data_IF_540512357734
#
_entry.id   IF_540512357734
#
_cell.length_a   1.000
_cell.length_b   1.000
_cell.length_c   1.000
_cell.angle_alpha   90.00
_cell.angle_beta   90.00
_cell.angle_gamma   90.00
#
_symmetry.space_group_name_H-M   'P 1'
#
loop_
_entity.id
_entity.type
_entity.pdbx_description
1 polymer ?
#
# COMPACT_ATOMS: atom_id res chain seq x y z
N UNK A 1 14.76 1.04 -17.45
CA UNK A 1 14.71 2.71 -16.84
C UNK A 1 15.31 2.42 -15.79
N UNK A 2 16.07 2.58 -14.85
CA UNK A 2 16.06 2.43 -13.61
C UNK A 2 15.55 3.65 -13.07
N UNK A 3 14.44 2.89 -12.05
CA UNK A 3 13.39 4.39 -11.14
C UNK A 3 12.90 3.68 -10.00
N UNK A 4 12.74 4.87 -8.90
CA UNK A 4 12.23 3.60 -7.95
C UNK A 4 11.19 5.46 -7.78
N UNK A 5 9.55 4.71 -7.66
CA UNK A 5 8.22 5.51 -7.20
C UNK A 5 8.62 6.18 -6.08
N UNK A 6 8.09 7.60 -6.21
CA UNK A 6 8.04 8.68 -5.14
C UNK A 6 7.16 8.01 -3.74
N UNK A 7 7.27 7.81 -2.96
CA UNK A 7 6.65 7.57 -1.23
C UNK A 7 5.72 8.48 -0.48
N UNK A 8 4.91 8.58 -0.61
CA UNK A 8 4.26 9.19 0.65
C UNK A 8 3.55 8.19 1.76
N UNK A 9 3.75 8.45 2.61
CA UNK A 9 2.79 7.85 3.92
C UNK A 9 2.14 9.19 4.76
N UNK A 10 1.13 8.94 4.99
CA UNK A 10 0.27 10.42 5.20
C UNK A 10 -1.21 9.40 6.25
N UNK A 11 -1.58 9.88 7.35
CA UNK A 11 -2.48 9.74 8.07
C UNK A 11 -3.89 10.63 7.56
N UNK A 12 -4.50 10.02 7.68
CA UNK A 12 -6.54 10.68 7.17
C UNK A 12 -6.37 10.32 8.70
N UNK A 13 -7.06 11.29 9.85
CA UNK A 13 -7.41 11.45 10.57
C UNK A 13 -8.70 12.21 10.58
N UNK A 14 -10.18 11.65 11.77
CA UNK A 14 -11.40 11.80 11.38
C UNK A 14 -11.97 12.22 13.04
N UNK A 15 -12.86 11.98 13.02
CA UNK A 15 -13.51 12.04 14.68
C UNK A 15 -13.93 10.57 14.98
N UNK A 16 -13.99 10.29 16.24
CA UNK A 16 -14.40 8.81 16.53
C UNK A 16 -15.67 8.60 15.88
N UNK A 17 -15.95 7.14 16.24
CA UNK A 17 -17.06 5.96 15.47
C UNK A 17 -17.53 5.51 16.24
N UNK A 18 -18.98 4.92 16.39
CA UNK A 18 -19.71 4.45 17.02
C UNK A 18 -19.18 3.03 17.44
N UNK A 19 -18.17 2.42 16.96
CA UNK A 19 -17.16 1.08 16.59
C UNK A 19 -16.66 1.46 17.14
N UNK A 20 -15.45 0.10 17.30
CA UNK A 20 -14.02 0.18 17.28
C UNK A 20 -13.44 -0.72 15.95
N UNK A 21 -12.74 -0.13 15.22
CA UNK A 21 -11.85 -0.95 14.12
C UNK A 21 -10.35 -0.92 14.33
N UNK A 22 -9.12 -1.79 14.93
CA UNK A 22 -8.09 -1.63 15.26
C UNK A 22 -7.40 -2.57 14.11
N UNK A 23 -6.02 -2.76 13.54
CA UNK A 23 -5.23 -3.54 13.04
C UNK A 23 -4.29 -2.73 12.26
N UNK A 24 -3.64 -3.79 11.20
CA UNK A 24 -2.55 -3.67 10.66
C UNK A 24 -1.57 -3.31 11.19
N UNK A 25 -0.23 -3.60 10.93
CA UNK A 25 1.04 -3.18 11.53
C UNK A 25 1.84 -2.43 10.95
N UNK A 26 2.53 -1.68 9.74
CA UNK A 26 2.96 -0.66 9.18
C UNK A 26 2.15 -0.49 7.80
N UNK A 27 2.52 1.11 7.22
CA UNK A 27 2.01 1.65 6.20
C UNK A 27 2.33 0.47 5.05
N UNK A 28 3.53 0.04 4.71
CA UNK A 28 4.11 -0.45 3.72
C UNK A 28 3.61 -2.22 3.68
N UNK A 29 2.76 -2.43 4.25
CA UNK A 29 1.67 -3.73 4.10
C UNK A 29 0.01 -3.69 4.51
N UNK A 30 -0.43 -4.89 3.37
CA UNK A 30 -1.71 -4.56 3.45
C UNK A 30 -2.44 -4.95 5.02
N UNK A 31 -3.28 -4.39 5.35
CA UNK A 31 -3.88 -4.70 6.57
C UNK A 31 -4.78 -5.94 6.73
N UNK A 32 -4.29 -7.11 7.11
CA UNK A 32 -4.81 -8.27 6.40
C UNK A 32 -5.25 -8.99 8.00
N UNK A 33 -5.36 -8.34 8.80
CA UNK A 33 -5.86 -8.75 10.81
C UNK A 33 -6.56 -7.16 11.15
N UNK A 34 -7.84 -7.24 11.22
CA UNK A 34 -8.31 -6.30 12.02
C UNK A 34 -9.56 -6.90 13.04
N UNK A 35 -9.31 -6.71 14.02
CA UNK A 35 -10.59 -6.28 15.62
C UNK A 35 -11.52 -5.82 15.29
N UNK A 36 -12.76 -5.95 15.01
CA UNK A 36 -14.25 -5.19 15.02
C UNK A 36 -15.16 -5.31 16.18
N UNK A 37 -15.51 -4.13 16.99
CA UNK A 37 -16.48 -4.23 17.78
C UNK A 37 -17.44 -3.06 17.95
N UNK A 38 -18.50 -3.81 17.35
CA UNK A 38 -19.28 -2.68 17.83
C UNK A 38 -21.06 -3.12 17.03
N UNK A 39 -22.45 -2.86 17.33
CA UNK A 39 -23.44 -3.15 17.30
C UNK A 39 -23.92 -3.78 16.01
N UNK A 40 -23.33 -3.98 14.83
CA UNK A 40 -23.74 -4.51 13.52
C UNK A 40 -22.44 -6.00 13.54
N UNK A 41 -22.02 -6.74 14.59
CA UNK A 41 -20.79 -7.41 14.34
C UNK A 41 -21.72 -8.38 13.89
N UNK A 42 -22.61 -9.23 14.08
CA UNK A 42 -23.72 -9.94 13.62
C UNK A 42 -24.01 -10.18 11.86
N UNK A 43 -24.13 -8.35 11.57
CA UNK A 43 -24.37 -8.29 10.43
C UNK A 43 -23.15 -8.36 9.29
N UNK A 44 -22.30 -7.76 10.16
CA UNK A 44 -20.74 -7.65 9.03
C UNK A 44 -20.18 -9.07 9.31
N UNK A 45 -20.28 -9.82 9.93
CA UNK A 45 -19.95 -11.22 10.30
C UNK A 45 -20.83 -12.01 9.31
N UNK A 46 -21.70 -11.87 9.07
CA UNK A 46 -22.70 -12.67 8.12
C UNK A 46 -22.49 -12.29 6.46
N UNK A 47 -22.25 -10.85 6.24
CA UNK A 47 -21.82 -10.50 5.29
C UNK A 47 -20.20 -10.78 4.48
N UNK A 48 -19.24 -10.38 5.52
CA UNK A 48 -17.69 -11.47 4.78
C UNK A 48 -17.78 -12.59 4.96
N UNK A 49 -18.41 -13.53 6.07
CA UNK A 49 -18.44 -14.98 5.45
C UNK A 49 -19.01 -15.14 3.82
N UNK A 50 -19.89 -14.44 3.13
CA UNK A 50 -20.88 -14.27 1.97
C UNK A 50 -19.75 -14.16 1.20
N UNK A 51 -18.61 -13.17 1.65
CA UNK A 51 -17.82 -13.41 0.53
C UNK A 51 -16.22 -13.92 0.51
N UNK A 52 -16.41 -15.16 1.20
CA UNK A 52 -15.51 -16.07 1.40
C UNK A 52 -14.04 -15.49 2.29
N UNK A 53 -14.80 -14.38 2.96
CA UNK A 53 -13.63 -13.88 4.10
C UNK A 53 -13.65 -14.72 5.13
N UNK A 54 -12.03 -15.13 6.23
CA UNK A 54 -11.93 -16.21 7.05
C UNK A 54 -12.71 -14.57 8.50
N UNK A 55 -13.81 -15.23 9.29
CA UNK A 55 -13.76 -14.56 10.47
C UNK A 55 -13.80 -15.23 11.62
N UNK A 56 -13.93 -15.06 12.89
CA UNK A 56 -13.86 -15.63 14.29
C UNK A 56 -14.09 -14.37 15.06
N UNK A 57 -15.38 -14.88 15.26
CA UNK A 57 -16.06 -13.65 17.35
C UNK A 57 -15.21 -14.52 18.42
N UNK A 58 -14.65 -13.61 19.12
CA UNK A 58 -13.55 -13.64 20.10
C UNK A 58 -14.24 -12.65 21.42
N UNK A 59 -14.34 -12.92 22.73
CA UNK A 59 -14.67 -12.28 23.78
C UNK A 59 -15.20 -10.19 23.08
N UNK A 60 -16.81 -10.47 22.15
CA UNK A 60 -17.47 -9.97 21.44
C UNK A 60 -16.71 -9.15 20.77
N UNK A 61 -15.57 -9.08 20.14
CA UNK A 61 -14.72 -8.56 18.95
C UNK A 61 -14.93 -9.83 17.84
N UNK A 62 -15.17 -9.73 16.93
CA UNK A 62 -15.29 -10.12 15.38
C UNK A 62 -13.82 -9.70 14.89
N UNK A 63 -12.91 -11.11 14.80
CA UNK A 63 -11.39 -10.93 14.14
C UNK A 63 -11.62 -11.04 12.57
N UNK A 64 -11.49 -10.44 11.61
CA UNK A 64 -11.70 -9.99 10.55
C UNK A 64 -10.03 -10.67 9.53
N UNK A 65 -10.32 -11.58 9.28
CA UNK A 65 -8.79 -12.11 8.27
C UNK A 65 -8.77 -12.19 6.66
N UNK A 66 -8.15 -11.38 6.20
CA UNK A 66 -7.53 -11.17 5.05
C UNK A 66 -6.34 -11.76 4.81
N UNK A 67 -5.52 -11.04 3.64
CA UNK A 67 -4.00 -11.54 3.57
C UNK A 67 -3.26 -10.62 2.95
N UNK A 68 -2.47 -10.94 3.95
CA UNK A 68 -1.19 -9.56 3.78
C UNK A 68 -0.72 -9.76 2.21
N UNK A 69 -0.05 -8.50 1.94
CA UNK A 69 0.54 -8.58 0.29
C UNK A 69 1.40 -6.57 1.17
N UNK A 70 2.60 -6.77 0.04
CA UNK A 70 3.66 -5.92 0.49
C UNK A 70 2.82 -4.74 -0.44
N UNK A 71 2.48 -3.65 0.20
CA UNK A 71 2.08 -2.19 -0.38
C UNK A 71 2.17 -1.55 -1.77
N UNK A 72 2.84 -2.36 -2.16
CA UNK A 72 3.49 -2.23 -3.39
C UNK A 72 2.19 -2.86 -4.97
N UNK A 73 1.78 -3.69 -3.89
CA UNK A 73 1.23 -4.55 -4.75
C UNK A 73 -0.11 -5.41 -3.96
N UNK A 74 -0.86 -4.16 -3.82
CA UNK A 74 -2.56 -4.82 -2.70
C UNK A 74 -2.87 -5.33 -3.29
N UNK A 75 -3.49 -5.32 -4.23
CA UNK A 75 -4.00 -6.22 -5.28
C UNK A 75 -3.88 -7.95 -5.06
N UNK A 76 -2.58 -8.12 -4.92
CA UNK A 76 -2.37 -9.55 -4.03
C UNK A 76 -2.80 -10.24 -3.20
N UNK A 77 -3.15 -8.87 -1.88
CA UNK A 77 -4.00 -9.01 -0.80
C UNK A 77 -5.30 -8.81 -0.73
N UNK A 78 -5.94 -9.21 0.79
CA UNK A 78 -7.34 -8.67 0.95
C UNK A 78 -7.23 -7.98 1.87
N UNK A 79 -7.36 -6.70 1.86
CA UNK A 79 -7.31 -5.58 3.43
C UNK A 79 -8.79 -5.98 4.11
N UNK A 80 -8.29 -6.50 4.85
CA UNK A 80 -9.44 -6.70 6.22
C UNK A 80 -9.97 -5.50 6.97
N UNK A 81 -9.02 -4.42 6.70
CA UNK A 81 -10.16 -3.37 7.39
C UNK A 81 -10.70 -2.59 6.16
N UNK A 82 -10.66 -2.48 5.05
CA UNK A 82 -11.23 -2.09 3.83
C UNK A 82 -12.63 -2.17 3.81
N UNK A 83 -12.44 -4.14 3.84
CA UNK A 83 -13.62 -4.70 3.20
C UNK A 83 -14.87 -4.50 4.71
N UNK A 84 -14.14 -4.44 5.92
CA UNK A 84 -15.18 -4.10 7.05
C UNK A 84 -15.77 -2.85 6.71
N UNK A 85 -14.76 -1.59 6.96
CA UNK A 85 -15.74 -0.42 6.34
C UNK A 85 -16.45 -0.27 5.55
N UNK A 86 -16.15 -0.99 3.81
CA UNK A 86 -16.97 -1.09 3.06
C UNK A 86 -18.13 -2.06 3.15
N UNK A 87 -17.89 -2.78 4.14
CA UNK A 87 -19.45 -3.68 4.62
C UNK A 87 -20.02 -2.76 5.58
N UNK A 88 -19.44 -2.21 6.96
CA UNK A 88 -20.21 -1.20 7.67
C UNK A 88 -20.97 -0.28 7.08
N UNK A 89 -20.12 0.81 6.13
CA UNK A 89 -21.02 2.02 4.94
C UNK A 89 -22.22 0.92 4.20
N UNK A 90 -22.68 -0.51 4.39
CA UNK A 90 -23.73 -0.60 3.72
C UNK A 90 -25.31 -0.65 4.47
N UNK A 91 -24.62 -0.77 5.66
CA UNK A 91 -24.93 -1.19 7.00
C UNK A 91 -25.65 0.47 7.54
N UNK A 92 -24.82 1.22 7.51
CA UNK A 92 -25.07 2.95 8.18
C UNK A 92 -24.07 3.81 7.45
N UNK A 93 -25.02 4.94 7.02
CA UNK A 93 -24.48 5.44 5.90
C UNK A 93 -24.10 6.97 6.80
N UNK A 94 -24.11 6.65 8.06
CA UNK A 94 -23.76 8.28 8.93
C UNK A 94 -22.17 7.85 8.98
N UNK A 95 -21.40 6.66 9.04
CA UNK A 95 -19.96 6.83 9.11
C UNK A 95 -18.76 7.45 8.00
N UNK A 96 -18.49 8.43 8.54
CA UNK A 96 -17.52 8.92 7.31
C UNK A 96 -16.61 8.40 6.94
N UNK A 97 -15.93 8.14 7.81
CA UNK A 97 -14.72 7.11 7.40
C UNK A 97 -14.88 6.31 6.43
N UNK A 98 -15.56 5.48 6.74
CA UNK A 98 -16.26 3.97 6.22
C UNK A 98 -16.82 4.01 4.85
N UNK A 99 -17.84 5.69 4.82
CA UNK A 99 -18.23 5.91 3.28
C UNK A 99 -16.88 6.34 2.40
N UNK A 100 -15.79 7.36 2.73
CA UNK A 100 -15.09 7.46 2.67
C UNK A 100 -14.28 5.91 2.02
N UNK A 101 -13.58 5.09 2.70
CA UNK A 101 -12.93 4.03 2.40
C UNK A 101 -14.01 3.46 1.53
N UNK A 102 -14.85 2.93 1.62
CA UNK A 102 -16.07 2.16 0.79
C UNK A 102 -15.85 2.90 -0.50
N UNK A 103 -15.61 4.29 -0.85
CA UNK A 103 -15.39 5.20 -2.04
C UNK A 103 -14.28 4.94 -2.70
N UNK A 104 -13.42 5.19 -2.13
CA UNK A 104 -12.03 5.70 -2.50
C UNK A 104 -10.86 4.52 -2.34
N UNK A 105 -11.04 3.47 -1.60
CA UNK A 105 -9.95 2.86 -0.98
C UNK A 105 -10.04 1.36 -1.31
N UNK A 106 -11.76 0.88 -0.94
CA UNK A 106 -11.86 -0.33 -1.05
C UNK A 106 -11.93 -0.85 -2.55
N UNK A 107 -11.52 -1.74 -3.14
CA UNK A 107 -11.00 -2.58 -4.16
C UNK A 107 -10.79 -1.01 -4.99
N UNK A 108 -9.98 -0.26 -4.47
CA UNK A 108 -9.21 0.87 -5.98
C UNK A 108 -7.62 1.05 -5.24
N UNK A 109 -7.28 0.20 -5.79
CA UNK A 109 -5.51 0.27 -5.86
C UNK A 109 -5.02 1.57 -6.36
N UNK A 110 -5.42 2.55 -6.93
CA UNK A 110 -5.00 4.04 -8.11
C UNK A 110 -5.87 5.16 -7.09
N UNK A 111 -6.93 4.72 -6.45
CA UNK A 111 -7.47 6.07 -6.16
C UNK A 111 -7.73 6.82 -6.82
N UNK A 112 -8.58 6.45 -7.43
CA UNK A 112 -9.08 6.94 -9.53
C UNK A 112 -10.09 7.71 -9.97
N UNK A 113 -10.92 7.78 -8.52
CA UNK A 113 -12.18 8.77 -8.77
C UNK A 113 -11.15 9.90 -8.08
N UNK A 114 -10.12 10.29 -7.59
CA UNK A 114 -9.42 11.19 -7.24
C UNK A 114 -8.16 11.40 -8.12
N UNK A 115 -7.77 10.18 -8.95
CA UNK A 115 -6.50 10.42 -9.73
C UNK A 115 -6.92 9.89 -10.70
N UNK A 116 -7.63 9.47 -11.31
CA UNK A 116 -8.00 8.80 -12.94
C UNK A 116 -6.75 9.23 -13.80
N UNK A 117 -6.12 9.54 -13.76
CA UNK A 117 -5.08 9.75 -14.87
C UNK A 117 -3.90 10.08 -14.09
N UNK A 118 -3.66 9.57 -13.18
CA UNK A 118 -2.17 9.90 -12.33
C UNK A 118 -1.47 8.54 -12.74
N UNK A 119 -0.46 8.80 -13.92
CA UNK A 119 0.14 7.62 -14.74
C UNK A 119 1.44 8.55 -15.51
N UNK A 120 2.40 7.71 -14.81
CA UNK A 120 3.67 7.97 -16.86
C UNK A 120 4.40 6.42 -16.90
N UNK A 121 5.22 6.43 -17.13
CA UNK A 121 5.83 5.44 -18.03
C UNK A 121 6.47 4.25 -16.84
N UNK A 122 6.20 4.20 -15.81
CA UNK A 122 6.25 3.19 -14.51
C UNK A 122 5.23 3.24 -14.27
N UNK A 123 3.98 3.77 -14.52
CA UNK A 123 2.53 2.94 -14.05
C UNK A 123 1.22 4.04 -13.20
N UNK A 124 0.68 3.60 -13.09
CA UNK A 124 -0.48 4.38 -12.34
C UNK A 124 0.33 4.76 -10.92
N UNK A 125 -0.54 5.34 -10.03
CA UNK A 125 -0.64 5.60 -8.01
C UNK A 125 -0.96 4.23 -7.66
N UNK A 126 -0.15 4.21 -7.12
CA UNK A 126 -0.46 2.65 -5.77
C UNK A 126 -0.86 3.53 -4.48
N UNK A 127 -2.30 3.10 -3.93
CA UNK A 127 -2.41 3.05 -2.69
C UNK A 127 -2.37 2.05 -1.88
N UNK A 128 -1.71 2.02 -0.49
CA UNK A 128 -2.05 1.28 0.26
C UNK A 128 -2.79 1.70 1.63
N UNK A 129 -3.72 0.88 2.47
CA UNK A 129 -3.52 0.96 3.89
C UNK A 129 -3.39 -0.08 4.35
N UNK A 130 -2.50 0.16 5.63
CA UNK A 130 -1.58 -0.72 6.21
C UNK A 130 -1.92 -0.71 7.70
N UNK A 131 -2.68 -0.01 8.05
CA UNK A 131 -3.17 0.32 9.41
C UNK A 131 -4.36 0.88 9.36
N UNK A 132 -5.36 0.75 10.86
CA UNK A 132 -6.61 1.33 11.04
C UNK A 132 -6.81 1.57 12.32
N UNK A 133 -7.11 2.49 12.89
CA UNK A 133 -7.53 2.93 15.06
C UNK A 133 -8.53 3.50 14.64
N UNK A 134 -9.74 3.20 14.72
CA UNK A 134 -10.97 3.32 15.00
C UNK A 134 -11.56 3.37 16.31
N UNK A 135 -12.05 4.39 17.21
CA UNK A 135 -12.56 4.24 18.67
C UNK A 135 -14.10 5.34 18.45
N UNK A 136 -14.31 5.52 19.83
CA UNK A 136 -15.60 6.48 20.01
C UNK A 136 -14.86 7.83 20.11
N UNK A 137 -13.35 7.63 20.24
CA UNK A 137 -12.68 9.21 20.00
C UNK A 137 -12.48 9.52 18.89
N UNK A 138 -11.09 8.53 17.99
CA UNK A 138 -10.61 9.13 17.04
C UNK A 138 -10.65 8.19 15.77
N UNK A 139 -10.55 8.49 14.55
CA UNK A 139 -10.50 8.18 13.63
C UNK A 139 -8.65 7.97 13.16
N UNK A 140 -8.07 6.77 12.75
CA UNK A 140 -6.94 6.81 12.02
C UNK A 140 -6.61 5.84 11.00
N UNK A 141 -6.68 5.97 9.45
CA UNK A 141 -6.49 5.25 8.59
C UNK A 141 -5.30 5.53 8.02
N UNK A 142 -4.26 4.88 8.00
CA UNK A 142 -2.83 4.99 7.17
C UNK A 142 -2.88 4.85 5.73
N UNK A 143 -2.26 5.91 4.97
CA UNK A 143 -2.31 5.48 3.64
C UNK A 143 -0.59 5.53 3.26
N UNK A 144 -0.70 4.37 2.37
CA UNK A 144 0.93 4.29 1.51
C UNK A 144 0.73 4.72 -0.04
N UNK A 145 1.46 5.30 -0.46
CA UNK A 145 1.28 5.78 -2.05
C UNK A 145 2.87 6.27 -2.86
N UNK A 146 2.63 5.05 -3.83
CA UNK A 146 3.58 5.02 -4.82
C UNK A 146 3.33 5.86 -6.04
N UNK A 147 3.81 6.69 -5.90
CA UNK A 147 3.47 7.94 -7.01
C UNK A 147 4.52 7.59 -7.82
N UNK A 148 4.09 8.13 -8.97
CA UNK A 148 4.92 7.86 -10.35
C UNK A 148 6.02 8.81 -10.31
N UNK A 149 7.10 8.62 -11.34
CA UNK A 149 8.53 9.41 -11.01
C UNK A 149 7.52 11.24 -11.73
N UNK A 150 6.69 11.29 -12.89
CA UNK A 150 6.58 12.84 -13.23
C UNK A 150 5.67 13.67 -11.97
N UNK A 151 5.34 13.16 -10.87
CA UNK A 151 4.87 13.81 -9.65
C UNK A 151 5.32 14.24 -8.72
N UNK A 152 4.62 15.25 -8.01
CA UNK A 152 5.41 15.98 -6.46
C UNK A 152 4.60 15.46 -5.45
N UNK A 153 5.08 15.73 -4.30
CA UNK A 153 4.12 15.71 -3.31
C UNK A 153 2.88 16.68 -3.41
N UNK A 154 2.91 17.75 -3.80
CA UNK A 154 1.81 18.58 -4.45
C UNK A 154 0.56 18.46 -5.03
N UNK A 155 1.15 17.31 -5.94
CA UNK A 155 0.39 17.15 -7.09
C UNK A 155 -0.83 16.06 -6.54
N UNK A 156 -0.37 15.26 -5.39
CA UNK A 156 -0.94 14.31 -4.56
C UNK A 156 -1.72 14.61 -2.99
N UNK A 157 -0.76 15.43 -2.15
CA UNK A 157 -1.39 16.02 -1.30
C UNK A 157 -2.52 17.10 -1.51
N UNK A 158 -2.32 18.18 -2.66
CA UNK A 158 -3.60 19.44 -2.56
C UNK A 158 -4.41 18.54 -2.77
N UNK A 159 -5.26 17.78 -3.86
CA UNK A 159 -6.33 17.25 -4.50
C UNK A 159 -6.70 16.17 -2.97
N UNK A 160 -6.17 15.49 -2.14
CA UNK A 160 -6.41 14.48 -0.99
C UNK A 160 -6.81 15.82 -0.03
N UNK A 161 -6.19 16.41 0.50
CA UNK A 161 -6.69 17.78 1.22
C UNK A 161 -7.83 18.10 1.08
N UNK A 162 -8.17 18.23 0.05
CA UNK A 162 -9.48 18.87 -1.30
C UNK A 162 -10.56 18.35 -0.81
N UNK A 163 -10.38 16.81 -1.22
CA UNK A 163 -11.63 16.13 -1.23
C UNK A 163 -11.77 15.75 0.18
N UNK A 164 -10.64 15.25 1.00
CA UNK A 164 -11.22 15.16 2.61
C UNK A 164 -11.72 15.93 3.31
N UNK A 165 -11.55 17.30 3.41
CA UNK A 165 -12.03 18.32 3.67
C UNK A 165 -13.91 17.92 3.39
N UNK A 166 -14.35 17.54 2.04
CA UNK A 166 -16.25 16.99 1.88
C UNK A 166 -16.31 16.19 2.75
N UNK A 167 -15.28 15.36 3.69
CA UNK A 167 -15.96 14.09 4.62
C UNK A 167 -15.53 15.02 6.12
N UNK A 168 -15.18 16.46 6.23
CA UNK A 168 -14.79 16.69 7.38
C UNK A 168 -13.40 15.30 8.10
N UNK A 169 -12.25 15.04 7.16
CA UNK A 169 -11.33 14.58 7.45
C UNK A 169 -10.26 15.29 7.27
N UNK A 170 -9.53 15.20 7.82
CA UNK A 170 -8.03 15.57 7.95
C UNK A 170 -6.81 14.99 7.61
N UNK A 171 -5.72 15.56 6.55
CA UNK A 171 -4.42 14.78 6.57
C UNK A 171 -3.35 15.00 7.21
N UNK A 172 -3.10 13.85 7.86
CA UNK A 172 -1.74 14.99 8.90
C UNK A 172 -0.48 13.26 8.88
N UNK A 173 1.05 13.88 9.42
CA UNK A 173 1.96 12.69 9.49
C UNK A 173 2.57 12.36 8.06
N UNK A 174 2.48 13.78 7.34
CA UNK A 174 3.00 13.49 5.59
C UNK A 174 4.10 13.16 6.07
N UNK A 175 4.59 12.43 5.52
CA UNK A 175 6.58 11.87 5.31
C UNK A 175 6.28 11.64 3.22
N UNK A 176 7.69 12.22 2.90
CA UNK A 176 7.49 12.04 1.06
C UNK A 176 8.89 12.16 1.30
N UNK A 177 9.18 10.49 0.24
CA UNK A 177 10.44 10.31 -0.24
C UNK A 177 10.29 10.20 -1.61
N UNK A 178 11.55 11.13 -2.41
CA UNK A 178 11.42 11.93 -4.00
C UNK A 178 11.32 10.47 -4.07
N UNK A 179 10.57 10.42 -5.79
CA UNK A 179 11.20 9.76 -6.93
C UNK A 179 12.70 9.38 -7.11
N UNK A 180 13.40 8.89 -7.02
CA UNK A 180 14.76 8.54 -8.24
C UNK A 180 14.47 7.47 -9.54
N UNK A 181 15.17 8.38 -10.70
CA UNK A 181 14.96 8.08 -11.06
C UNK A 181 16.61 7.99 -11.71
N UNK A 182 17.34 7.23 -12.93
CA UNK A 182 18.60 7.01 -13.28
C UNK A 182 18.96 6.62 -15.12
N UNK A 183 18.61 7.68 -16.09
CA UNK A 183 18.90 7.03 -17.30
C UNK A 183 19.70 5.96 -17.67
N UNK A 184 19.44 5.47 -18.01
CA UNK A 184 19.50 3.47 -18.49
C UNK A 184 21.38 3.77 -19.39
N UNK A 185 21.22 4.95 -19.69
CA UNK A 185 22.73 5.00 -20.88
C UNK A 185 23.96 5.86 -20.00
N UNK A 186 23.77 6.05 -18.48
CA UNK A 186 24.41 6.33 -17.72
C UNK A 186 25.43 5.09 -17.45
N UNK A 187 26.81 5.89 -17.28
CA UNK A 187 27.87 4.77 -17.19
C UNK A 187 27.84 3.89 -15.59
N UNK A 188 27.15 4.22 -15.07
CA UNK A 188 27.33 3.30 -13.66
C UNK A 188 26.26 2.09 -14.28
N UNK A 189 24.90 2.56 -14.89
CA UNK A 189 23.88 1.28 -14.89
C UNK A 189 24.75 0.70 -16.02
N UNK A 190 25.57 1.05 -17.01
CA UNK A 190 26.13 0.18 -18.26
C UNK A 190 26.99 -0.86 -17.47
N UNK A 191 27.35 -0.25 -16.59
CA UNK A 191 28.83 -0.56 -15.92
C UNK A 191 28.25 -2.05 -15.17
N UNK A 192 27.20 -1.65 -14.17
CA UNK A 192 26.53 -2.53 -13.47
C UNK A 192 25.66 -3.86 -14.28
N UNK A 193 25.32 -3.07 -15.17
CA UNK A 193 24.25 -4.63 -16.05
C UNK A 193 25.49 -5.28 -16.54
N UNK A 194 26.66 -4.75 -17.12
CA UNK A 194 27.60 -5.67 -17.62
C UNK A 194 28.52 -6.49 -16.51
N UNK A 195 28.29 -6.84 -15.47
CA UNK A 195 28.89 -7.32 -14.42
C UNK A 195 27.80 -8.36 -14.20
N UNK A 196 26.04 -7.82 -14.41
CA UNK A 196 25.17 -9.03 -13.92
C UNK A 196 25.19 -10.02 -15.33
N UNK A 197 25.59 -9.46 -16.16
CA UNK A 197 25.44 -10.36 -17.83
C UNK A 197 26.71 -11.42 -17.24
N UNK A 198 27.52 -11.19 -17.04
CA UNK A 198 28.53 -11.44 -16.54
C UNK A 198 28.88 -13.04 -15.54
N UNK A 199 28.07 -12.23 -14.91
CA UNK A 199 28.32 -13.51 -13.60
C UNK A 199 26.90 -14.30 -14.12
N UNK A 200 25.88 -14.03 -14.45
CA UNK A 200 24.26 -15.11 -14.45
C UNK A 200 24.21 -15.03 -15.73
N UNK A 201 24.84 -14.62 -16.73
CA UNK A 201 24.66 -14.94 -18.53
C UNK A 201 23.19 -14.46 -18.75
N UNK A 202 22.54 -13.91 -17.78
CA UNK A 202 21.59 -13.15 -18.54
C UNK A 202 21.19 -11.72 -19.73
N UNK A 203 21.31 -12.02 -20.84
CA UNK A 203 21.55 -10.92 -21.85
C UNK A 203 20.62 -10.01 -21.57
N UNK A 204 19.05 -10.83 -21.20
CA UNK A 204 17.99 -9.91 -21.84
C UNK A 204 17.07 -9.51 -20.93
N UNK A 205 17.37 -9.58 -19.68
CA UNK A 205 17.06 -8.96 -18.63
C UNK A 205 17.48 -7.30 -18.29
N UNK A 206 17.13 -6.23 -18.39
CA UNK A 206 16.85 -4.60 -18.64
C UNK A 206 16.73 -4.48 -17.39
N UNK A 207 17.59 -3.19 -16.88
CA UNK A 207 17.26 -2.21 -15.87
C UNK A 207 15.38 -2.19 -15.43
N UNK A 208 15.15 -2.30 -14.19
CA UNK A 208 13.57 -2.46 -14.03
C UNK A 208 13.44 -1.10 -12.88
N UNK A 209 12.45 -0.72 -13.31
CA UNK A 209 11.95 0.16 -12.37
C UNK A 209 11.15 -0.50 -11.26
N UNK A 210 11.01 0.41 -10.22
CA UNK A 210 10.19 -0.71 -8.57
C UNK A 210 9.69 0.46 -8.09
N UNK A 211 8.52 0.26 -7.68
CA UNK A 211 7.79 0.91 -6.77
C UNK A 211 8.10 0.67 -4.89
N UNK A 212 9.16 -0.17 -4.65
CA UNK A 212 9.65 -0.51 -3.52
C UNK A 212 10.63 0.98 -3.53
N UNK A 213 11.12 1.40 -2.07
CA UNK A 213 12.33 2.38 -1.75
C UNK A 213 13.66 1.68 -1.25
N UNK A 214 14.43 2.25 -1.60
CA UNK A 214 15.61 1.82 -1.21
C UNK A 214 16.66 2.93 -0.40
N UNK A 215 17.65 2.69 0.06
CA UNK A 215 18.55 3.04 0.68
C UNK A 215 19.54 3.81 -0.61
N UNK A 216 19.32 3.71 -1.87
CA UNK A 216 19.43 4.48 -2.39
C UNK A 216 18.98 6.11 -2.88
N UNK A 217 17.24 6.05 -1.94
CA UNK A 217 17.09 7.50 -2.17
C UNK A 217 18.26 8.72 -1.28
N UNK A 218 18.75 8.07 -0.22
CA UNK A 218 19.36 8.66 0.73
C UNK A 218 21.08 9.64 0.07
N UNK A 219 21.26 9.51 -1.21
CA UNK A 219 22.18 9.59 -1.62
C UNK A 219 21.95 10.59 -3.62
N UNK A 220 22.63 11.43 -3.99
CA UNK A 220 22.85 11.58 -5.42
C UNK A 220 23.20 10.46 -6.31
N UNK A 221 23.10 9.90 -7.74
CA UNK A 221 23.94 9.10 -8.19
C UNK A 221 23.51 7.54 -7.61
N UNK A 222 23.03 7.68 -6.77
CA UNK A 222 22.97 5.78 -5.61
C UNK A 222 21.66 5.03 -6.70
N UNK A 223 21.63 3.78 -7.18
CA UNK A 223 20.69 3.08 -7.42
C UNK A 223 20.94 1.58 -6.54
N UNK A 224 19.66 0.71 -6.17
CA UNK A 224 19.68 -0.58 -6.19
C UNK A 224 19.96 -1.60 -7.06
N UNK A 225 20.93 -2.52 -6.48
CA UNK A 225 21.01 -3.81 -7.87
C UNK A 225 21.22 -4.59 -7.21
N UNK A 226 20.71 -5.88 -7.46
CA UNK A 226 20.38 -7.13 -6.75
C UNK A 226 19.33 -8.06 -6.51
N UNK A 227 19.70 -8.74 -5.30
CA UNK A 227 18.75 -9.20 -4.28
C UNK A 227 18.09 -10.27 -4.98
N UNK A 228 17.24 -9.79 -5.92
CA UNK A 228 15.67 -10.60 -6.33
C UNK A 228 15.82 -10.98 -7.43
N UNK A 229 15.86 -12.14 -8.18
CA UNK A 229 16.61 -12.24 -9.97
C UNK A 229 14.52 -12.49 -10.49
N UNK A 230 13.17 -12.50 -9.58
CA UNK A 230 11.98 -12.70 -10.26
C UNK A 230 11.41 -11.99 -9.47
N UNK A 231 10.78 -11.09 -9.48
CA UNK A 231 10.45 -10.09 -8.55
C UNK A 231 9.08 -10.08 -8.46
N UNK A 232 7.93 -11.08 -9.65
CA UNK A 232 6.68 -11.57 -9.14
C UNK A 232 7.08 -12.75 -8.18
N UNK A 233 7.51 -13.62 -8.13
CA UNK A 233 8.29 -14.58 -7.17
C UNK A 233 8.35 -14.29 -5.59
N UNK A 234 8.35 -12.73 -5.64
CA UNK A 234 9.05 -11.87 -4.39
C UNK A 234 8.40 -12.28 -2.96
N UNK A 235 9.03 -13.01 -2.07
CA UNK A 235 8.59 -13.53 -0.79
C UNK A 235 8.37 -11.71 0.05
N UNK A 236 9.39 -10.86 -0.50
CA UNK A 236 9.65 -9.79 0.94
C UNK A 236 8.24 -9.22 1.45
N UNK A 237 8.07 -9.27 2.86
CA UNK A 237 7.09 -8.65 3.52
C UNK A 237 5.67 -9.87 3.48
N UNK A 238 6.01 -10.69 2.91
CA UNK A 238 5.20 -12.23 3.64
C UNK A 238 5.04 -12.85 4.34
N UNK A 239 4.12 -13.72 4.74
CA UNK A 239 5.18 -15.05 6.15
C UNK A 239 5.31 -16.03 5.16
N UNK A 240 6.60 -16.46 6.31
CA UNK A 240 7.41 -17.41 5.65
C UNK A 240 8.52 -16.75 4.60
N UNK A 241 8.68 -15.47 4.80
CA UNK A 241 9.83 -15.16 3.73
C UNK A 241 11.19 -15.38 3.90
N UNK A 242 11.62 -15.89 2.35
CA UNK A 242 12.65 -16.84 1.78
C UNK A 242 13.72 -16.44 1.00
N UNK A 243 14.84 -16.55 0.58
CA UNK A 243 15.78 -16.62 -0.66
C UNK A 243 15.78 -17.66 -1.41
N UNK A 244 16.23 -18.05 -2.03
CA UNK A 244 16.51 -19.41 -2.95
C UNK A 244 17.95 -19.26 -2.76
N UNK A 245 19.01 -20.64 -2.24
CA UNK A 245 20.07 -20.48 -2.20
C UNK A 245 20.88 -20.52 -3.35
N UNK A 246 20.64 -20.71 -4.65
CA UNK A 246 21.45 -20.33 -5.74
C UNK A 246 21.01 -18.92 -6.29
N UNK A 247 19.87 -18.13 -5.68
CA UNK A 247 20.09 -17.12 -6.35
C UNK A 247 20.95 -15.96 -5.08
N UNK A 248 21.26 -16.59 -3.88
CA UNK A 248 22.04 -15.68 -3.16
C UNK A 248 23.60 -16.16 -3.17
N UNK A 249 23.76 -17.21 -4.07
CA UNK A 249 25.00 -17.86 -4.38
C UNK A 249 25.87 -16.82 -5.63
N UNK A 250 24.74 -16.38 -6.29
CA UNK A 250 25.09 -15.20 -7.42
C UNK A 250 25.23 -13.90 -7.07
N UNK A 251 24.93 -13.51 -5.70
CA UNK A 251 24.65 -12.06 -5.38
C UNK A 251 25.96 -11.86 -5.07
#
# INVERSE_FOLDING_TARGET
MYAERGIINADIIGKGEPFTLIGGEAYNSVADVVSYQGSYLDDIKTRLEQKNIETKVENDCLIVKGKSSHGRLPERGINAALITLATYAELDNNSVIAIFAKKHLYNNFHFSYLFPNMKDEIGLLIVNNGIVEINQEKTRLTLNMRVPISYKLHDVQNPLIEELKKYNLELKNISWQEPLHMPVDSPMIKNMMKVYQEVTGDNYTKPVAIGGGTYAKAMPNCVAFGAEFDINESTMHAYNEYVKVDDLKKC
#
